data_IF_626783828333
#
_entry.id   IF_626783828333
#
_cell.length_a   1.000
_cell.length_b   1.000
_cell.length_c   1.000
_cell.angle_alpha   90.00
_cell.angle_beta   90.00
_cell.angle_gamma   90.00
#
_symmetry.space_group_name_H-M   'P 1'
#
loop_
_entity.id
_entity.type
_entity.pdbx_description
1 polymer ?
#
# COMPACT_ATOMS: atom_id res chain seq x y z
N UNK A 1 11.77 -2.14 -41.60
CA UNK A 1 12.20 -2.02 -40.49
C UNK A 1 11.80 -1.06 -39.14
N UNK A 2 10.70 -1.89 -38.14
CA UNK A 2 9.52 -1.32 -37.46
C UNK A 2 10.51 -1.34 -36.54
N UNK A 3 11.08 0.07 -35.52
CA UNK A 3 11.52 0.41 -34.83
C UNK A 3 10.82 -0.24 -33.53
N UNK A 4 11.21 -1.39 -32.93
CA UNK A 4 10.64 -1.94 -31.24
C UNK A 4 11.45 -0.97 -30.30
N UNK A 5 10.66 -0.05 -29.90
CA UNK A 5 11.19 1.24 -28.65
C UNK A 5 12.41 0.60 -27.31
N UNK A 6 13.30 0.62 -28.03
CA UNK A 6 14.36 -0.02 -27.10
C UNK A 6 14.03 0.16 -25.26
N UNK A 7 13.80 -0.52 -24.81
CA UNK A 7 13.70 -0.66 -23.57
C UNK A 7 15.35 -0.62 -23.13
N UNK A 8 16.30 0.93 -23.54
CA UNK A 8 17.58 0.96 -22.71
C UNK A 8 16.88 1.12 -20.93
N UNK A 9 18.04 0.60 -20.34
CA UNK A 9 17.92 0.54 -18.81
C UNK A 9 17.45 1.35 -18.22
N UNK A 10 15.98 1.58 -17.98
CA UNK A 10 15.65 2.88 -17.32
C UNK A 10 15.04 3.15 -15.80
N UNK A 11 15.95 4.31 -15.81
CA UNK A 11 16.09 4.38 -13.89
C UNK A 11 14.61 5.13 -13.86
N UNK A 12 13.89 4.98 -12.92
CA UNK A 12 13.44 5.45 -11.66
C UNK A 12 13.39 6.01 -10.77
N UNK A 13 13.49 6.84 -10.52
CA UNK A 13 13.79 8.19 -8.65
C UNK A 13 12.35 7.32 -8.04
N UNK A 14 12.26 6.69 -6.62
CA UNK A 14 11.91 6.90 -5.98
C UNK A 14 12.15 7.44 -4.52
N UNK A 15 11.16 8.21 -3.82
CA UNK A 15 11.34 9.04 -2.73
C UNK A 15 10.77 8.20 -1.16
N UNK A 16 12.34 7.81 -0.74
CA UNK A 16 11.35 7.04 0.04
C UNK A 16 12.44 7.41 1.33
N UNK A 17 12.19 7.40 2.62
CA UNK A 17 12.72 7.27 4.14
C UNK A 17 12.52 5.57 4.28
N UNK A 18 12.05 5.04 4.30
CA UNK A 18 11.73 3.83 4.88
C UNK A 18 12.14 2.83 4.41
N UNK A 19 13.38 2.61 3.38
CA UNK A 19 13.44 1.22 2.83
C UNK A 19 12.29 0.54 1.99
N UNK A 20 11.66 1.24 1.42
CA UNK A 20 10.29 0.37 0.45
C UNK A 20 11.25 0.22 -0.73
N UNK A 21 12.08 1.35 -1.17
CA UNK A 21 13.06 0.61 -2.01
C UNK A 21 13.32 -1.14 -2.60
N UNK A 22 14.19 -1.31 -1.56
CA UNK A 22 14.49 -2.74 -1.60
C UNK A 22 12.74 -3.85 -1.90
N UNK A 23 11.73 -3.32 -1.02
CA UNK A 23 10.48 -4.29 -2.06
C UNK A 23 9.85 -3.85 -3.10
N UNK A 24 10.30 -3.17 -3.93
CA UNK A 24 9.32 -2.16 -4.83
C UNK A 24 10.92 -2.25 -6.35
N UNK A 25 12.00 -2.54 -6.21
CA UNK A 25 12.89 -2.53 -6.65
C UNK A 25 12.70 -4.14 -7.65
N UNK A 26 12.66 -5.37 -6.95
CA UNK A 26 12.33 -6.39 -7.42
C UNK A 26 11.26 -6.67 -8.78
N UNK A 27 10.21 -6.05 -8.78
CA UNK A 27 9.35 -6.15 -9.88
C UNK A 27 9.76 -5.39 -11.20
N UNK A 28 9.96 -4.22 -11.09
CA UNK A 28 10.79 -3.35 -12.15
C UNK A 28 11.65 -3.67 -12.54
N UNK A 29 12.51 -4.81 -12.06
CA UNK A 29 13.57 -4.85 -12.33
C UNK A 29 13.70 -6.32 -13.17
N UNK A 30 12.64 -6.49 -13.44
CA UNK A 30 12.32 -8.02 -13.77
C UNK A 30 12.11 -7.16 -15.66
N UNK A 31 11.63 -5.83 -15.49
CA UNK A 31 11.54 -4.89 -17.05
C UNK A 31 12.61 -4.29 -17.21
N UNK A 32 13.83 -4.45 -16.95
CA UNK A 32 14.63 -3.58 -16.70
C UNK A 32 14.93 -2.24 -16.56
N UNK A 33 14.13 -1.98 -15.48
CA UNK A 33 13.64 -0.79 -15.18
C UNK A 33 14.54 -0.55 -13.44
N UNK A 34 15.71 0.24 -13.27
CA UNK A 34 16.49 0.44 -12.20
C UNK A 34 15.89 1.64 -10.92
N UNK A 35 15.58 1.18 -9.68
CA UNK A 35 15.28 1.99 -9.13
C UNK A 35 16.13 2.75 -7.73
N UNK A 36 16.20 3.94 -8.43
CA UNK A 36 16.81 4.73 -7.54
C UNK A 36 16.63 5.29 -6.38
N UNK A 37 16.58 5.38 -5.34
CA UNK A 37 16.15 5.74 -4.00
C UNK A 37 16.67 6.66 -3.68
N UNK A 38 15.78 8.19 -3.26
CA UNK A 38 16.29 9.21 -2.80
C UNK A 38 15.63 9.91 -1.63
N UNK A 39 16.30 10.00 -0.66
CA UNK A 39 16.45 10.42 0.79
C UNK A 39 16.19 12.05 1.39
N UNK A 40 16.03 12.56 0.13
CA UNK A 40 17.41 14.00 -0.28
C UNK A 40 15.85 15.21 0.22
N UNK A 41 14.92 14.78 0.31
CA UNK A 41 13.56 15.27 0.72
C UNK A 41 12.88 14.72 2.01
N UNK A 42 12.29 15.27 3.04
CA UNK A 42 11.51 14.61 4.36
C UNK A 42 9.98 14.59 4.00
N UNK A 43 10.12 13.33 3.76
CA UNK A 43 8.78 12.86 3.49
C UNK A 43 7.78 12.97 4.20
N UNK A 44 8.32 12.93 5.58
CA UNK A 44 7.39 12.96 7.15
C UNK A 44 6.88 14.00 6.77
N UNK A 45 7.15 15.66 6.38
CA UNK A 45 6.86 17.03 6.05
C UNK A 45 5.06 16.88 4.87
N UNK A 46 4.82 15.86 4.74
CA UNK A 46 3.62 15.71 3.76
C UNK A 46 2.51 15.18 4.48
N UNK A 47 2.84 14.62 5.92
CA UNK A 47 2.19 13.75 6.52
C UNK A 47 2.70 12.51 7.55
N UNK A 48 2.89 12.21 8.64
CA UNK A 48 3.15 10.93 8.81
C UNK A 48 2.24 9.64 9.35
N UNK A 49 2.63 8.27 9.38
CA UNK A 49 1.80 7.19 9.74
C UNK A 49 1.58 7.24 11.24
N UNK A 50 2.85 8.11 12.29
CA UNK A 50 2.84 7.85 13.65
C UNK A 50 2.27 9.28 14.00
N UNK A 51 1.64 9.96 13.36
CA UNK A 51 0.33 10.73 13.69
C UNK A 51 1.20 12.20 14.01
N UNK A 52 2.48 12.24 13.96
CA UNK A 52 2.92 13.69 14.80
C UNK A 52 2.98 14.58 13.52
N UNK A 53 2.63 14.18 12.42
CA UNK A 53 2.41 15.28 10.57
C UNK A 53 0.95 15.07 10.26
N UNK A 54 -0.20 16.22 10.28
CA UNK A 54 -1.11 16.00 9.85
C UNK A 54 -1.20 15.88 8.28
N UNK A 55 -1.80 15.00 8.12
CA UNK A 55 -1.86 14.20 6.69
C UNK A 55 -2.88 15.40 6.14
N UNK A 56 -2.40 16.66 4.87
CA UNK A 56 -3.50 17.35 4.01
C UNK A 56 -3.55 17.18 3.17
N UNK A 57 -2.96 16.19 2.25
CA UNK A 57 -3.51 15.49 0.88
C UNK A 57 -4.02 14.53 0.85
N UNK A 58 -5.07 13.83 -0.18
CA UNK A 58 -5.28 12.32 -0.18
C UNK A 58 -4.16 11.32 -0.75
N UNK A 59 -3.83 10.41 -0.20
CA UNK A 59 -2.89 9.48 -0.74
C UNK A 59 -2.64 9.23 -2.26
N UNK A 60 -3.56 9.25 -2.89
CA UNK A 60 -3.22 9.47 -4.52
C UNK A 60 -1.99 11.08 -4.87
N UNK A 61 -2.78 12.50 -4.44
CA UNK A 61 -1.90 13.51 -4.77
C UNK A 61 -0.80 13.11 -3.47
N UNK A 62 -0.73 13.07 -2.31
CA UNK A 62 0.75 12.97 -1.98
C UNK A 62 1.45 11.80 -2.46
N UNK A 63 1.18 10.57 -2.93
CA UNK A 63 2.22 9.87 -3.93
C UNK A 63 2.53 10.40 -5.26
N UNK A 64 1.70 11.23 -5.58
CA UNK A 64 1.83 11.77 -7.12
C UNK A 64 3.26 13.10 -7.07
N UNK A 65 3.00 13.68 -5.74
CA UNK A 65 3.21 14.95 -5.42
C UNK A 65 5.62 14.22 -4.99
N UNK A 66 4.98 12.86 -4.52
CA UNK A 66 6.15 12.36 -4.30
C UNK A 66 7.39 11.90 -5.37
N UNK A 67 6.28 11.17 -6.45
CA UNK A 67 7.14 10.76 -8.15
C UNK A 67 7.49 12.31 -8.13
N UNK A 68 6.52 13.31 -8.20
CA UNK A 68 6.75 14.49 -8.69
C UNK A 68 8.42 14.87 -8.52
N UNK A 69 8.21 15.24 -6.98
CA UNK A 69 9.70 15.77 -5.96
C UNK A 69 10.84 14.16 -6.43
N UNK A 70 10.29 13.55 -6.59
CA UNK A 70 11.75 12.37 -6.97
C UNK A 70 12.33 12.60 -8.23
N UNK A 71 11.44 12.88 -9.06
CA UNK A 71 12.19 13.49 -10.61
C UNK A 71 12.69 14.68 -10.23
N UNK A 72 11.93 16.03 -9.95
CA UNK A 72 13.13 17.67 -9.03
C UNK A 72 14.62 16.67 -8.97
N UNK A 73 14.82 16.26 -7.80
CA UNK A 73 15.54 16.36 -6.85
C UNK A 73 16.74 15.40 -7.50
N UNK A 74 16.15 14.25 -8.44
CA UNK A 74 17.12 13.52 -9.02
C UNK A 74 17.43 13.51 -10.46
N UNK A 75 16.81 14.69 -10.46
CA UNK A 75 16.75 15.10 -12.91
C UNK A 75 16.37 13.91 -13.64
N UNK A 76 15.81 12.64 -12.95
CA UNK A 76 15.27 11.37 -13.52
C UNK A 76 13.61 11.81 -14.31
N UNK A 77 13.47 11.69 -15.21
CA UNK A 77 12.32 11.53 -16.10
C UNK A 77 11.08 10.79 -15.20
N UNK A 78 11.44 9.34 -14.91
CA UNK A 78 10.21 8.93 -14.42
C UNK A 78 10.47 9.07 -12.49
N UNK A 79 9.45 9.35 -12.20
CA UNK A 79 9.32 9.19 -10.71
C UNK A 79 8.46 8.47 -10.04
N UNK A 80 8.78 7.79 -8.93
CA UNK A 80 7.74 6.80 -8.40
C UNK A 80 7.43 7.63 -6.98
N UNK A 81 6.24 7.29 -6.13
CA UNK A 81 5.95 7.53 -5.07
C UNK A 81 5.03 6.40 -4.42
N UNK A 82 5.00 6.74 -3.36
CA UNK A 82 4.37 5.39 -2.52
C UNK A 82 3.68 6.22 -1.30
N UNK A 83 2.50 5.12 -1.27
CA UNK A 83 1.75 5.77 -0.06
C UNK A 83 0.74 4.78 0.58
N UNK A 84 0.37 4.78 1.72
CA UNK A 84 -0.40 3.73 2.02
C UNK A 84 -0.78 4.27 3.62
N UNK A 85 -2.39 3.70 4.07
CA UNK A 85 -3.07 4.27 4.86
C UNK A 85 -4.09 2.68 5.60
N UNK A 86 -4.77 2.93 6.88
CA UNK A 86 -4.74 2.23 7.35
C UNK A 86 -6.25 2.64 8.20
N UNK A 87 -7.17 1.48 7.90
CA UNK A 87 -8.46 1.33 9.26
C UNK A 87 -9.97 1.47 7.84
N UNK A 88 -9.11 1.64 6.82
CA UNK A 88 -10.77 1.61 5.45
C UNK A 88 -11.30 0.20 5.50
N UNK A 89 -11.37 -0.30 4.11
CA UNK A 89 -11.73 -1.47 3.91
C UNK A 89 -13.23 -2.15 4.32
N UNK A 90 -13.35 -2.98 3.71
CA UNK A 90 -15.06 -3.35 3.89
C UNK A 90 -15.60 -3.54 5.16
N UNK A 91 -14.92 -3.75 6.17
CA UNK A 91 -15.20 -3.87 7.65
C UNK A 91 -14.33 -2.99 8.82
N UNK A 92 -14.75 -1.94 8.12
CA UNK A 92 -13.87 -0.31 8.72
C UNK A 92 -14.31 -0.48 10.59
N UNK A 93 -13.56 -0.47 11.39
CA UNK A 93 -13.38 -0.88 12.75
C UNK A 93 -13.44 -2.31 13.18
N UNK A 94 -13.85 -3.13 12.53
CA UNK A 94 -13.15 -4.62 13.02
C UNK A 94 -12.19 -4.95 12.39
N UNK A 95 -11.98 -4.98 11.18
CA UNK A 95 -10.70 -5.43 10.74
C UNK A 95 -9.61 -4.54 10.57
N UNK A 96 -8.43 -4.51 10.83
CA UNK A 96 -7.51 -3.67 10.41
C UNK A 96 -7.10 -4.03 9.37
N UNK A 97 -7.28 -2.52 8.05
CA UNK A 97 -7.33 -2.96 6.45
C UNK A 97 -5.87 -1.99 5.63
N UNK A 98 -4.79 -2.47 5.30
CA UNK A 98 -3.97 -2.15 4.97
C UNK A 98 -4.01 -1.84 3.27
N UNK A 99 -4.03 -0.65 2.71
CA UNK A 99 -4.16 -0.18 1.49
C UNK A 99 -2.42 0.46 1.08
N UNK A 100 -1.95 -0.06 -0.04
CA UNK A 100 -0.85 0.43 -0.58
C UNK A 100 -0.96 0.88 -1.71
N UNK A 101 -0.23 1.88 -2.09
CA UNK A 101 -0.52 2.72 -3.24
C UNK A 101 0.73 3.07 -3.91
N UNK A 102 0.88 2.58 -5.11
CA UNK A 102 2.44 3.38 -6.06
C UNK A 102 1.82 4.19 -7.05
N UNK A 103 2.59 4.73 -7.83
CA UNK A 103 2.49 5.90 -8.28
C UNK A 103 3.59 6.19 -9.46
N UNK A 104 3.77 5.56 -10.69
CA UNK A 104 4.72 6.38 -11.31
C UNK A 104 4.07 7.32 -12.24
N UNK A 105 5.05 8.45 -12.30
CA UNK A 105 4.85 9.70 -12.97
C UNK A 105 5.96 9.98 -14.09
N UNK A 106 5.45 9.80 -15.62
CA UNK A 106 6.75 10.10 -16.41
C UNK A 106 6.26 11.63 -16.79
N UNK A 107 7.83 12.52 -16.38
CA UNK A 107 7.86 14.24 -16.49
C UNK A 107 7.33 14.20 -18.04
N UNK A 108 7.81 13.62 -18.93
CA UNK A 108 7.96 13.87 -20.26
C UNK A 108 6.51 13.85 -21.31
N UNK A 109 5.65 12.88 -20.66
CA UNK A 109 4.26 12.61 -21.29
C UNK A 109 3.52 13.15 -20.44
N UNK A 110 4.06 13.21 -19.02
CA UNK A 110 2.70 13.68 -17.82
C UNK A 110 1.87 12.89 -17.52
N UNK A 111 1.89 11.27 -17.88
CA UNK A 111 1.64 10.37 -17.42
C UNK A 111 1.65 9.75 -16.39
N UNK A 112 0.34 8.79 -16.07
CA UNK A 112 0.55 8.88 -14.73
C UNK A 112 0.20 7.10 -14.74
N UNK A 113 0.77 6.04 -14.01
CA UNK A 113 0.23 5.21 -13.44
C UNK A 113 0.00 4.53 -12.15
N UNK A 114 -1.36 4.03 -11.62
CA UNK A 114 -1.70 4.01 -10.48
C UNK A 114 -1.59 2.57 -10.09
N UNK A 115 -0.74 1.89 -9.21
CA UNK A 115 -0.80 0.81 -9.17
C UNK A 115 -1.53 0.69 -7.51
N UNK A 116 -2.14 -0.46 -6.71
CA UNK A 116 -2.70 -0.93 -5.23
C UNK A 116 -2.83 -1.98 -5.25
N UNK A 117 -2.93 -2.27 -3.53
CA UNK A 117 -2.88 -3.66 -3.41
C UNK A 117 -3.16 -3.08 -1.46
N UNK A 118 -4.54 -4.14 -1.53
CA UNK A 118 -5.01 -3.97 0.37
C UNK A 118 -5.09 -4.96 0.56
N UNK A 119 -5.44 -5.31 2.10
CA UNK A 119 -5.83 -6.11 2.52
C UNK A 119 -6.26 -6.13 4.16
N UNK A 120 -6.21 -7.31 4.95
CA UNK A 120 -6.45 -7.41 5.95
C UNK A 120 -5.22 -7.05 6.52
N UNK A 121 -4.72 -6.87 7.49
CA UNK A 121 -3.77 -6.76 8.66
C UNK A 121 -4.12 -7.37 10.06
N UNK A 122 -3.02 -8.10 10.97
CA UNK A 122 -3.62 -8.74 12.31
C UNK A 122 -3.09 -8.17 13.16
N UNK A 123 -1.99 -7.32 12.91
CA UNK A 123 -1.63 -6.54 13.99
C UNK A 123 -2.44 -5.50 14.70
N UNK A 124 -2.69 -5.19 15.58
CA UNK A 124 -3.42 -4.59 16.59
C UNK A 124 -2.93 -3.81 17.84
N UNK A 125 -3.46 -2.47 18.30
CA UNK A 125 -3.12 -2.23 19.45
C UNK A 125 -3.59 -2.65 20.37
N UNK A 126 -2.79 -2.22 22.13
CA UNK A 126 -3.32 -2.72 22.93
C UNK A 126 -3.19 -2.44 24.35
N UNK A 127 -3.45 -2.05 25.57
CA UNK A 127 -3.20 -1.45 26.70
C UNK A 127 -2.61 -2.88 27.52
N UNK A 128 -1.26 -2.40 27.83
CA UNK A 128 -0.59 -3.17 28.65
C UNK A 128 -1.13 -3.79 30.21
N UNK A 129 -1.19 -4.49 30.37
CA UNK A 129 -1.76 -5.11 31.81
C UNK A 129 -0.36 -6.20 32.84
N UNK A 130 0.29 -6.95 31.78
CA UNK A 130 0.97 -7.72 32.58
C UNK A 130 2.32 -8.38 31.51
N UNK A 131 3.44 -8.44 31.59
CA UNK A 131 3.99 -9.24 31.16
C UNK A 131 3.77 -10.36 30.30
N UNK A 132 3.00 -11.67 31.34
CA UNK A 132 2.52 -12.55 30.35
C UNK A 132 1.20 -12.33 29.48
N UNK A 133 0.71 -11.31 29.84
CA UNK A 133 -0.48 -10.31 28.81
C UNK A 133 0.35 -9.91 27.41
N UNK A 134 1.86 -9.26 27.74
CA UNK A 134 2.18 -9.21 26.68
C UNK A 134 2.94 -10.29 25.62
N UNK A 135 3.51 -11.03 26.15
CA UNK A 135 4.08 -12.30 25.62
C UNK A 135 3.12 -12.65 24.79
N UNK A 136 1.87 -13.40 25.52
CA UNK A 136 1.01 -14.26 24.96
C UNK A 136 0.28 -13.37 23.29
N UNK A 137 0.17 -11.80 23.52
CA UNK A 137 -0.19 -10.83 22.09
C UNK A 137 0.92 -10.96 21.28
N UNK A 138 2.47 -10.86 21.81
CA UNK A 138 3.24 -10.42 20.71
C UNK A 138 3.87 -11.86 20.38
N UNK A 139 4.10 -12.93 20.63
CA UNK A 139 4.61 -14.28 20.54
C UNK A 139 4.30 -14.45 18.59
N UNK A 140 2.54 -14.25 18.75
CA UNK A 140 2.21 -14.71 17.51
C UNK A 140 2.23 -14.19 15.71
N UNK A 141 3.28 -13.03 16.25
CA UNK A 141 4.00 -11.91 14.86
C UNK A 141 5.95 -12.47 15.05
N UNK A 142 6.01 -12.51 13.81
CA UNK A 142 7.19 -12.95 13.58
C UNK A 142 8.46 -11.79 14.06
N UNK A 143 9.69 -12.07 14.76
CA UNK A 143 10.41 -11.30 14.94
C UNK A 143 11.03 -9.69 13.91
N UNK A 144 10.69 -9.80 13.28
CA UNK A 144 11.01 -8.66 12.56
C UNK A 144 9.37 -7.66 12.87
N UNK A 145 8.33 -8.10 13.36
CA UNK A 145 7.52 -6.88 13.51
C UNK A 145 7.83 -6.39 14.65
N UNK A 146 7.86 -4.82 14.44
CA UNK A 146 8.43 -3.88 15.54
C UNK A 146 6.92 -3.27 15.76
N UNK A 147 7.20 -2.81 17.49
CA UNK A 147 6.40 -2.37 18.51
C UNK A 147 6.65 -0.99 18.91
N UNK A 148 5.74 -0.04 19.37
CA UNK A 148 5.73 1.34 19.75
C UNK A 148 5.18 1.30 21.14
N UNK A 149 5.81 1.30 22.14
CA UNK A 149 5.72 1.70 23.51
C UNK A 149 5.75 2.81 23.65
N UNK A 150 3.76 3.40 23.99
CA UNK A 150 3.09 4.73 24.31
C UNK A 150 2.62 5.00 26.07
N UNK A 151 3.69 5.98 26.73
CA UNK A 151 3.27 5.62 27.83
C UNK A 151 3.14 7.32 28.47
N UNK A 152 2.58 7.50 29.72
CA UNK A 152 3.13 9.32 30.04
C UNK A 152 4.22 9.90 29.73
N UNK A 153 5.32 9.13 30.37
CA UNK A 153 6.50 9.93 30.25
C UNK A 153 6.92 10.15 28.19
N UNK A 154 6.59 9.04 27.75
CA UNK A 154 7.26 9.03 26.14
C UNK A 154 6.74 8.21 25.38
N UNK A 155 7.72 8.05 24.19
CA UNK A 155 7.06 6.99 23.08
C UNK A 155 8.34 6.20 22.92
N UNK A 156 8.74 4.86 22.88
CA UNK A 156 9.91 4.26 22.23
C UNK A 156 9.36 3.49 21.17
N UNK A 157 9.85 3.75 19.56
CA UNK A 157 9.78 3.20 18.43
C UNK A 157 10.86 2.03 17.80
N UNK A 158 9.80 1.15 17.42
CA UNK A 158 11.04 0.11 16.49
C UNK A 158 11.84 -0.57 17.12
N UNK A 159 10.87 -1.34 17.97
CA UNK A 159 11.17 -2.90 19.00
C UNK A 159 10.40 -3.67 18.11
N UNK A 160 11.74 -4.32 17.97
CA UNK A 160 11.48 -5.73 17.25
C UNK A 160 11.25 -6.66 17.77
N UNK A 161 10.21 -7.41 17.58
CA UNK A 161 10.45 -8.89 18.36
C UNK A 161 9.72 -8.81 20.45
N UNK A 162 9.23 -9.45 20.91
CA UNK A 162 8.95 -9.63 22.04
C UNK A 162 9.93 -9.23 22.74
N UNK A 163 11.42 -9.46 23.00
CA UNK A 163 12.33 -9.15 23.65
C UNK A 163 12.91 -8.00 23.58
N UNK A 164 12.89 -7.47 22.36
CA UNK A 164 12.96 -5.74 22.27
C UNK A 164 11.83 -4.83 23.04
N UNK A 165 11.11 -5.61 23.21
CA UNK A 165 9.89 -4.34 23.66
C UNK A 165 9.82 -5.02 25.08
N UNK A 166 10.42 -6.18 25.94
CA UNK A 166 10.27 -6.26 27.39
C UNK A 166 11.89 -5.42 27.93
N UNK A 167 12.85 -5.65 27.46
CA UNK A 167 13.97 -5.04 27.78
C UNK A 167 13.46 -3.42 27.81
N UNK A 168 12.77 -2.75 26.66
CA UNK A 168 12.56 -1.66 26.94
C UNK A 168 11.45 -0.81 27.93
N UNK A 169 10.27 -2.05 27.88
CA UNK A 169 9.97 -1.85 29.13
C UNK A 169 10.16 -2.17 30.32
N UNK A 170 11.38 -3.14 30.61
CA UNK A 170 11.76 -2.87 32.33
C UNK A 170 12.71 -1.80 32.21
N UNK A 171 13.72 -1.69 31.06
CA UNK A 171 14.91 -0.66 31.17
C UNK A 171 14.63 0.66 31.62
N UNK A 172 13.25 1.06 30.86
CA UNK A 172 12.93 2.83 30.29
C UNK A 172 11.52 2.86 31.10
N UNK A 173 10.68 2.06 30.94
CA UNK A 173 9.31 2.44 31.10
C UNK A 173 8.81 2.15 32.58
N UNK A 174 8.78 1.33 32.69
CA UNK A 174 8.38 0.31 34.20
C UNK A 174 9.63 1.60 35.55
N UNK A 175 10.06 1.84 35.58
CA UNK A 175 10.77 2.73 36.14
C UNK A 175 10.37 4.14 36.22
N UNK A 176 9.84 4.29 35.40
CA UNK A 176 9.40 5.62 35.05
C UNK A 176 7.56 6.01 35.32
N UNK A 177 7.26 5.02 35.76
CA UNK A 177 5.47 5.15 36.05
C UNK A 177 5.40 5.28 37.47
N UNK A 178 4.58 5.65 38.03
CA UNK A 178 4.07 6.38 38.92
C UNK A 178 3.15 5.45 39.45
N UNK A 179 2.60 5.07 40.51
CA UNK A 179 1.52 4.11 40.82
C UNK A 179 -0.09 4.54 40.49
N UNK A 180 -0.05 4.14 39.67
CA UNK A 180 -1.74 4.12 39.26
C UNK A 180 -1.63 4.49 37.74
N UNK A 181 -0.28 4.78 37.07
CA UNK A 181 0.31 4.70 36.06
C UNK A 181 0.14 3.39 34.59
N UNK A 182 -0.02 2.11 35.29
CA UNK A 182 0.08 0.91 34.66
C UNK A 182 -0.99 0.87 33.55
N UNK A 183 -2.11 1.60 33.69
CA UNK A 183 -3.39 1.33 32.39
C UNK A 183 -3.32 2.25 31.27
N UNK A 184 -1.80 2.99 31.85
CA UNK A 184 -2.04 4.07 30.55
C UNK A 184 -0.59 3.80 29.10
N UNK A 185 -0.02 2.30 29.83
CA UNK A 185 1.15 2.21 28.64
C UNK A 185 0.06 1.48 27.73
N UNK A 186 0.54 2.29 26.61
CA UNK A 186 -0.25 1.19 24.86
C UNK A 186 0.59 0.68 24.59
N UNK A 187 0.71 -0.84 23.75
CA UNK A 187 1.75 -0.80 23.22
C UNK A 187 0.68 -1.12 21.96
N UNK A 188 1.44 -0.46 20.52
CA UNK A 188 1.06 -0.38 19.45
C UNK A 188 1.93 -1.01 18.08
N UNK A 189 1.38 -1.66 17.08
CA UNK A 189 1.64 -1.93 16.27
C UNK A 189 2.81 -0.66 15.49
N UNK A 190 4.37 -1.50 15.17
CA UNK A 190 4.86 -0.06 14.16
C UNK A 190 4.57 -0.48 12.83
N UNK A 191 3.54 0.40 12.13
CA UNK A 191 3.24 0.49 11.03
C UNK A 191 3.85 1.17 9.64
N UNK A 192 5.66 1.74 10.15
CA UNK A 192 6.34 1.68 9.12
C UNK A 192 6.70 0.48 8.68
N UNK A 193 6.94 0.34 7.14
CA UNK A 193 7.33 -0.40 6.26
C UNK A 193 8.39 -1.63 6.50
N UNK A 194 9.66 -0.93 7.52
CA UNK A 194 10.44 -1.46 7.49
C UNK A 194 10.11 -2.51 8.77
N UNK A 195 9.24 -2.03 9.43
CA UNK A 195 8.68 -2.73 10.83
C UNK A 195 7.34 -3.74 10.46
N UNK A 196 6.88 -3.91 9.74
CA UNK A 196 5.63 -4.22 9.37
C UNK A 196 5.81 -5.39 8.40
N UNK A 197 5.70 -6.52 8.61
CA UNK A 197 6.34 -8.11 7.16
C UNK A 197 4.58 -7.98 6.63
N UNK A 198 3.99 -7.78 7.40
CA UNK A 198 2.63 -7.78 7.05
C UNK A 198 2.40 -6.98 5.53
N UNK A 199 2.30 -5.40 5.79
CA UNK A 199 2.55 -4.53 5.20
C UNK A 199 3.20 -4.84 3.49
N UNK A 200 4.33 -5.27 4.54
CA UNK A 200 5.06 -5.43 3.29
C UNK A 200 4.82 -6.24 2.05
N UNK A 201 4.07 -7.27 2.19
CA UNK A 201 3.44 -8.18 1.03
C UNK A 201 2.47 -7.33 0.19
N UNK A 202 1.53 -6.08 0.86
CA UNK A 202 0.65 -5.24 0.08
C UNK A 202 1.46 -4.25 -0.59
N UNK A 203 3.06 -3.96 0.31
CA UNK A 203 3.84 -3.23 -0.91
C UNK A 203 4.49 -4.41 -1.69
N UNK A 204 4.86 -5.16 -2.04
CA UNK A 204 5.13 -5.88 -3.15
C UNK A 204 3.88 -6.09 -4.28
N UNK A 205 2.82 -6.32 -3.75
CA UNK A 205 1.57 -6.65 -4.43
C UNK A 205 1.81 -5.42 -5.78
N UNK A 206 1.69 -4.36 -4.79
CA UNK A 206 1.56 -3.07 -5.26
C UNK A 206 2.33 -2.91 -7.12
N UNK A 207 3.63 -3.28 -6.28
CA UNK A 207 5.20 -2.90 -7.19
C UNK A 207 4.81 -4.26 -8.32
N UNK A 208 4.35 -5.60 -7.81
CA UNK A 208 3.81 -6.70 -9.50
C UNK A 208 2.91 -5.84 -9.74
N UNK A 209 1.55 -5.55 -9.57
CA UNK A 209 0.54 -4.69 -10.03
C UNK A 209 0.85 -3.72 -10.69
N UNK A 210 1.90 -2.69 -10.45
CA UNK A 210 2.90 -1.84 -11.08
C UNK A 210 3.58 -1.81 -12.45
N UNK A 211 4.31 -3.39 -12.20
CA UNK A 211 5.15 -4.17 -13.46
C UNK A 211 3.92 -4.92 -14.11
N UNK A 212 2.89 -4.96 -13.97
CA UNK A 212 1.68 -5.84 -15.07
C UNK A 212 1.71 -4.77 -15.53
N UNK A 213 1.33 -4.09 -15.16
CA UNK A 213 0.10 -2.14 -15.72
C UNK A 213 1.44 -1.88 -16.63
N UNK A 214 2.68 -1.77 -16.62
CA UNK A 214 3.83 -1.13 -17.61
C UNK A 214 3.89 -2.15 -18.48
N UNK A 215 3.60 -3.63 -18.29
CA UNK A 215 3.77 -4.38 -19.69
C UNK A 215 2.56 -4.35 -20.16
N UNK A 216 1.57 -4.00 -20.02
CA UNK A 216 0.25 -4.14 -20.72
C UNK A 216 -0.13 -3.33 -21.23
N UNK A 217 0.64 -3.82 -22.79
CA UNK A 217 0.37 -2.10 -23.54
C UNK A 217 -0.55 -2.28 -24.49
N UNK A 218 -1.15 -1.24 -24.95
CA UNK A 218 -2.81 -1.02 -25.45
C UNK A 218 -2.63 -1.71 -26.81
N UNK A 219 -2.99 -2.35 -27.79
CA UNK A 219 -2.59 -2.67 -28.86
C UNK A 219 -2.80 -2.14 -29.91
N UNK A 220 -3.49 -0.62 -30.33
CA UNK A 220 -3.53 -0.20 -31.25
C UNK A 220 -1.80 1.43 -31.27
N UNK A 221 -1.82 1.51 -29.72
CA UNK A 221 -0.65 2.71 -30.02
C UNK A 221 0.55 2.27 -29.20
N UNK A 222 0.50 1.16 -28.57
CA UNK A 222 1.91 0.64 -27.79
C UNK A 222 2.04 1.03 -26.47
N UNK A 223 0.98 2.08 -25.80
CA UNK A 223 1.48 2.99 -24.99
C UNK A 223 0.70 1.97 -23.88
N UNK A 224 1.83 2.01 -22.51
CA UNK A 224 1.72 0.87 -21.62
C UNK A 224 0.42 1.40 -20.75
N UNK A 225 0.22 0.63 -19.71
CA UNK A 225 -1.00 0.63 -18.68
C UNK A 225 -2.61 0.74 -19.24
N UNK A 226 -2.57 -0.03 -20.59
CA UNK A 226 -3.86 -0.94 -21.22
C UNK A 226 -4.59 -1.86 -19.93
N UNK A 227 -4.88 -1.59 -18.98
CA UNK A 227 -5.39 -2.15 -17.48
C UNK A 227 -7.06 -2.00 -17.64
N UNK A 228 -7.75 -2.76 -16.87
CA UNK A 228 -9.16 -3.10 -16.59
C UNK A 228 -9.55 -2.02 -15.88
N UNK A 229 -9.07 -0.32 -15.12
CA UNK A 229 -9.54 -0.34 -14.06
C UNK A 229 -11.04 -0.08 -14.02
N UNK A 230 -12.27 0.45 -15.18
CA UNK A 230 -13.46 0.39 -15.46
C UNK A 230 -14.49 -0.68 -15.37
N UNK A 231 -15.27 -1.29 -15.17
CA UNK A 231 -16.07 -1.83 -15.55
C UNK A 231 -17.80 -1.84 -15.78
N UNK A 232 -18.43 -2.39 -16.29
CA UNK A 232 -19.95 -2.25 -16.91
C UNK A 232 -20.78 -3.67 -16.37
N UNK A 233 -21.59 -2.92 -14.89
CA UNK A 233 -22.25 -3.65 -14.34
C UNK A 233 -23.54 -4.22 -14.92
N UNK A 234 -24.32 -5.37 -14.03
CA UNK A 234 -25.35 -5.83 -14.69
C UNK A 234 -24.71 -7.59 -15.29
N UNK A 235 -23.91 -7.92 -14.33
CA UNK A 235 -23.96 -9.84 -14.21
C UNK A 235 -25.29 -10.37 -13.72
N UNK A 236 -25.92 -11.30 -14.42
CA UNK A 236 -27.11 -11.49 -14.33
C UNK A 236 -27.19 -13.16 -13.30
N UNK A 237 -28.34 -12.47 -12.29
CA UNK A 237 -28.41 -13.27 -11.26
C UNK A 237 -28.31 -14.74 -12.06
N UNK A 238 -27.38 -16.01 -11.38
CA UNK A 238 -27.93 -17.47 -11.62
C UNK A 238 -29.71 -17.73 -11.01
N UNK A 239 -30.17 -17.42 -10.63
CA UNK A 239 -31.52 -17.81 -10.07
C UNK A 239 -32.83 -16.88 -10.65
N UNK A 240 -32.34 -15.68 -10.92
CA UNK A 240 -33.82 -14.76 -11.39
C UNK A 240 -33.35 -14.16 -12.77
N UNK A 241 -32.00 -14.32 -13.15
CA UNK A 241 -31.46 -13.56 -14.59
C UNK A 241 -31.19 -11.82 -14.71
N UNK A 242 -32.23 -11.24 -13.22
CA UNK A 242 -31.80 -10.21 -12.63
C UNK A 242 -30.71 -9.35 -13.26
N UNK A 243 -30.15 -8.34 -13.15
CA UNK A 243 -29.10 -7.81 -13.45
C UNK A 243 -28.44 -7.53 -11.77
N UNK A 244 -27.37 -7.46 -12.01
CA UNK A 244 -26.94 -7.17 -10.53
C UNK A 244 -25.85 -5.86 -10.45
N UNK A 245 -25.23 -5.29 -9.49
CA UNK A 245 -24.37 -4.53 -9.21
C UNK A 245 -22.91 -4.85 -9.91
N UNK A 246 -23.03 -6.21 -9.94
CA UNK A 246 -21.45 -6.90 -10.29
C UNK A 246 -21.23 -6.86 -11.36
N UNK A 247 -19.80 -6.39 -12.03
CA UNK A 247 -19.23 -6.62 -12.78
C UNK A 247 -19.90 -7.61 -14.28
N UNK A 248 -20.38 -6.67 -15.29
CA UNK A 248 -20.66 -8.05 -16.11
C UNK A 248 -19.28 -7.70 -17.28
N UNK A 249 -18.73 -6.66 -17.54
CA UNK A 249 -17.63 -6.57 -18.35
C UNK A 249 -16.39 -6.14 -17.67
N UNK A 250 -14.99 -6.60 -17.81
CA UNK A 250 -13.76 -5.34 -17.34
C UNK A 250 -13.80 -4.25 -18.47
N UNK A 251 -13.22 -3.44 -18.51
CA UNK A 251 -13.06 -2.92 -19.44
C UNK A 251 -11.64 -1.81 -18.98
N UNK A 252 -10.40 -2.10 -20.59
CA UNK A 252 -9.51 -1.40 -20.39
C UNK A 252 -9.96 -0.65 -21.37
N UNK A 253 -9.13 0.93 -20.84
CA UNK A 253 -9.15 2.12 -21.84
C UNK A 253 -7.67 2.65 -21.73
N UNK A 254 -7.03 2.86 -23.13
CA UNK A 254 -6.22 3.42 -23.61
C UNK A 254 -6.05 5.21 -23.31
N UNK A 255 -5.35 5.64 -21.62
CA UNK A 255 -5.31 7.03 -21.65
C UNK A 255 -4.64 8.26 -23.25
N UNK A 256 -3.75 7.28 -23.88
CA UNK A 256 -3.35 7.84 -25.07
C UNK A 256 -4.27 8.06 -26.34
N UNK A 257 -4.66 7.06 -26.64
CA UNK A 257 -5.48 7.25 -27.98
C UNK A 257 -6.87 6.49 -28.20
N UNK A 258 -7.68 6.70 -26.69
CA UNK A 258 -8.72 5.91 -26.19
C UNK A 258 -9.48 4.90 -26.51
N UNK A 259 -8.69 4.09 -27.41
CA UNK A 259 -8.72 2.81 -27.67
C UNK A 259 -9.42 1.79 -26.35
N UNK A 260 -10.81 1.06 -26.43
CA UNK A 260 -11.41 0.30 -25.70
C UNK A 260 -11.63 -1.05 -25.68
N UNK A 261 -11.28 -1.72 -24.90
CA UNK A 261 -11.32 -3.58 -24.85
C UNK A 261 -12.22 -3.85 -23.72
N UNK A 262 -13.66 -4.49 -24.02
CA UNK A 262 -14.14 -5.41 -23.31
C UNK A 262 -14.16 -6.68 -22.79
N UNK A 263 -13.95 -6.99 -21.83
CA UNK A 263 -13.79 -8.78 -21.22
C UNK A 263 -14.48 -8.97 -20.38
N UNK A 264 -15.26 -10.07 -20.95
CA UNK A 264 -16.33 -10.54 -19.82
C UNK A 264 -15.80 -11.32 -18.65
N UNK A 265 -16.53 -11.23 -16.89
CA UNK A 265 -16.19 -11.63 -16.05
C UNK A 265 -16.29 -12.88 -16.01
N UNK A 266 -15.83 -13.60 -15.51
CA UNK A 266 -15.81 -15.59 -15.25
C UNK A 266 -15.99 -15.38 -13.51
N UNK A 267 -16.69 -15.82 -12.92
CA UNK A 267 -18.03 -16.92 -13.79
C UNK A 267 -18.99 -15.84 -14.77
N UNK A 268 -19.70 -16.12 -15.77
CA UNK A 268 -20.54 -15.57 -16.27
C UNK A 268 -21.61 -15.21 -15.63
N UNK A 269 -22.13 -15.55 -14.28
CA UNK A 269 -23.25 -15.37 -13.88
C UNK A 269 -23.27 -14.94 -11.83
N UNK A 270 -23.97 -14.12 -11.59
CA UNK A 270 -23.90 -13.62 -10.35
C UNK A 270 -24.63 -14.62 -9.23
N UNK A 271 -23.71 -15.44 -8.04
CA UNK A 271 -24.62 -15.68 -7.04
C UNK A 271 -25.46 -14.94 -6.76
N UNK A 272 -26.66 -15.49 -6.16
CA UNK A 272 -27.79 -14.85 -5.79
C UNK A 272 -28.05 -14.21 -4.19
N UNK A 273 -26.88 -14.10 -3.71
CA UNK A 273 -26.25 -13.79 -2.39
C UNK A 273 -26.10 -12.41 -2.87
N UNK A 274 -25.39 -11.80 -4.22
CA UNK A 274 -25.18 -10.75 -4.68
C UNK A 274 -26.54 -10.03 -5.42
N UNK A 275 -27.39 -10.53 -5.28
CA UNK A 275 -28.77 -9.92 -6.15
C UNK A 275 -29.40 -9.32 -5.33
N UNK A 276 -30.34 -7.94 -5.51
CA UNK A 276 -30.84 -7.20 -5.10
C UNK A 276 -32.31 -7.76 -4.57
N UNK A 277 -32.71 -8.62 -5.60
CA UNK A 277 -34.10 -9.08 -5.91
C UNK A 277 -33.82 -10.56 -5.27
N UNK A 278 -33.55 -10.83 -5.14
CA UNK A 278 -32.77 -12.27 -4.44
C UNK A 278 -32.70 -12.43 -2.90
N UNK A 279 -31.72 -11.61 -2.84
CA UNK A 279 -31.04 -11.16 -1.36
C UNK A 279 -31.26 -9.41 -1.19
N UNK A 280 -31.91 -8.65 -1.35
CA UNK A 280 -32.83 -7.39 -0.76
C UNK A 280 -31.90 -7.53 0.52
#
# INVERSE_FOLDING_TARGET
MTDQPHAGSGRIALLTRHAKGALVAPPLAALGLAVSVTDAFDTDQLGTFSGEVARTLSPLDCARRKAQLACELTGLDLGLGSEGSFGGGPMAGFVNWDEELLLLWDRRSGQEVVARAAGPVRVAAFTWESEAQLVAQLAPFPSAQGWIIRHPAGVSKGLCGVAAVLEELHANVLPRLTSGDAHSVRIEPDLRAMHCPERQTYIRQAAEQLAQRLHTACPHCTAPNFWPDDHVPGLPCADCDAPTSLPLLALRRCSVCGHEQGEPVTPPVAEPQYCSWCNP
#
